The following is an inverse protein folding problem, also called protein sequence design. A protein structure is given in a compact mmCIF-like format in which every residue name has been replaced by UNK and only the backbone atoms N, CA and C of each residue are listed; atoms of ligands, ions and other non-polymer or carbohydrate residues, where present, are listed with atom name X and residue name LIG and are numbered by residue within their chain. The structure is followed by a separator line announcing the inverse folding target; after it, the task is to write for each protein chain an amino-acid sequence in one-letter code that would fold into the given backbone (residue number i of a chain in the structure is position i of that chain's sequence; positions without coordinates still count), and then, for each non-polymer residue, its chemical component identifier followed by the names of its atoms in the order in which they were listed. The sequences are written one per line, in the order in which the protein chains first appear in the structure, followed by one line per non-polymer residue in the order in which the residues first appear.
data_IF_622034662665
#
_entry.id   IF_622034662665
#
_cell.length_a   1.000
_cell.length_b   1.000
_cell.length_c   1.000
_cell.angle_alpha   90.00
_cell.angle_beta   90.00
_cell.angle_gamma   90.00
#
_symmetry.space_group_name_H-M   'P 1'
#
loop_
_entity.id
_entity.type
_entity.pdbx_description
1 polymer ?
#
# COMPACT_ATOMS: atom_id res chain seq x y z
N UNK A 1 12.85 24.09 19.54
CA UNK A 1 12.03 22.72 20.27
C UNK A 1 10.19 22.79 20.37
N UNK A 2 10.54 21.92 18.91
CA UNK A 2 8.92 21.37 19.30
C UNK A 2 9.25 19.82 18.85
N UNK A 3 8.94 19.04 20.19
CA UNK A 3 8.88 17.56 20.09
C UNK A 3 7.77 16.96 19.08
N UNK A 4 8.16 16.17 18.04
CA UNK A 4 7.08 15.71 17.19
C UNK A 4 6.96 14.79 18.40
N UNK A 5 5.54 14.77 18.71
CA UNK A 5 4.71 14.07 19.15
C UNK A 5 4.07 12.89 17.66
N UNK A 6 4.35 11.74 18.10
CA UNK A 6 3.76 10.93 17.43
C UNK A 6 1.97 11.90 17.22
N UNK A 7 1.58 11.76 16.28
CA UNK A 7 0.27 12.03 16.20
C UNK A 7 -0.68 10.77 16.39
N UNK A 8 -1.49 10.53 16.66
CA UNK A 8 -2.53 9.50 17.10
C UNK A 8 -3.01 9.10 16.22
N UNK A 9 -3.19 9.91 15.34
CA UNK A 9 -3.84 10.05 13.81
C UNK A 9 -2.92 9.65 12.84
N UNK A 10 -3.15 8.87 11.36
CA UNK A 10 -2.51 8.46 10.74
C UNK A 10 -2.07 9.77 9.52
N UNK A 11 -1.18 9.51 9.10
CA UNK A 11 -0.99 11.58 8.51
C UNK A 11 -1.70 11.23 7.06
N UNK A 12 -2.60 10.12 6.81
CA UNK A 12 -3.39 9.92 5.42
C UNK A 12 -4.50 9.04 5.87
N UNK A 13 -5.70 9.73 5.85
CA UNK A 13 -6.74 9.31 6.04
C UNK A 13 -7.35 8.26 5.32
N UNK A 14 -7.49 7.14 5.73
CA UNK A 14 -8.67 6.38 4.64
C UNK A 14 -9.66 6.27 4.83
N UNK A 15 -10.59 6.39 4.19
CA UNK A 15 -12.22 6.27 3.88
C UNK A 15 -11.88 4.88 3.69
N UNK A 16 -13.88 4.29 4.78
CA UNK A 16 -14.23 2.57 4.90
C UNK A 16 -14.06 2.01 5.79
N UNK A 17 -14.07 0.70 5.53
CA UNK A 17 -14.67 -0.33 6.77
C UNK A 17 -12.90 -0.60 7.00
N UNK A 18 -11.61 -1.13 5.67
CA UNK A 18 -10.77 -1.18 6.28
C UNK A 18 -10.27 -0.12 6.41
N UNK A 19 -9.95 0.97 6.05
CA UNK A 19 -9.24 2.19 6.76
C UNK A 19 -9.61 2.27 7.77
N UNK A 20 -10.89 2.00 8.65
CA UNK A 20 -11.02 2.33 10.47
C UNK A 20 -10.27 1.17 10.71
N UNK A 21 -10.33 -0.07 10.54
CA UNK A 21 -9.67 -1.01 11.35
C UNK A 21 -7.89 -0.71 11.03
N UNK A 22 -7.65 -0.68 9.90
CA UNK A 22 -6.05 -0.36 9.20
C UNK A 22 -6.20 0.98 10.44
N UNK A 23 -6.38 1.98 10.62
CA UNK A 23 -6.25 3.54 11.65
C UNK A 23 -6.43 3.05 13.02
N UNK A 24 -7.42 2.10 13.50
CA UNK A 24 -7.10 1.61 14.69
C UNK A 24 -5.90 0.69 15.14
N UNK A 25 -6.16 -0.04 13.91
CA UNK A 25 -4.49 -0.90 14.02
C UNK A 25 -3.33 0.15 15.03
N UNK A 26 -3.45 0.97 13.85
CA UNK A 26 -1.70 1.92 13.83
C UNK A 26 -2.14 2.72 15.13
N UNK A 27 -2.87 3.22 15.53
CA UNK A 27 -2.97 4.35 16.93
C UNK A 27 -2.95 3.07 17.98
N UNK A 28 -3.26 1.98 18.30
CA UNK A 28 -3.01 0.77 18.54
C UNK A 28 -1.45 0.48 19.13
N UNK A 29 -0.76 0.26 17.86
CA UNK A 29 0.72 -0.45 17.31
C UNK A 29 1.40 1.16 18.03
N UNK A 30 1.28 2.40 17.55
CA UNK A 30 1.86 3.68 18.56
C UNK A 30 1.74 3.53 19.49
N UNK A 31 0.52 2.97 20.48
CA UNK A 31 0.51 3.64 21.88
C UNK A 31 2.08 2.47 22.48
N UNK A 32 1.68 1.55 21.84
CA UNK A 32 2.21 0.11 22.28
C UNK A 32 4.01 -0.01 21.81
N UNK A 33 4.43 1.18 21.07
CA UNK A 33 5.30 1.47 20.17
C UNK A 33 5.89 -0.19 19.86
N UNK A 34 5.15 -0.87 19.40
CA UNK A 34 5.46 -1.70 18.51
C UNK A 34 4.98 -2.16 17.00
N UNK A 35 5.11 -0.87 16.41
CA UNK A 35 4.41 -0.57 14.68
C UNK A 35 5.08 -1.70 13.90
N UNK A 36 6.96 -1.71 14.34
CA UNK A 36 8.11 -2.17 13.04
C UNK A 36 7.41 -3.78 13.52
N UNK A 37 6.84 -4.12 14.67
CA UNK A 37 6.41 -5.82 15.02
C UNK A 37 5.02 -5.81 14.29
N UNK A 38 4.05 -4.88 14.47
CA UNK A 38 2.78 -5.30 13.90
C UNK A 38 3.27 -5.11 12.19
N UNK A 39 4.13 -4.58 11.54
CA UNK A 39 3.94 -4.40 10.10
C UNK A 39 4.97 -5.90 9.55
N UNK A 40 5.41 -6.72 10.48
CA UNK A 40 6.64 -7.72 10.09
C UNK A 40 5.33 -9.18 10.12
N UNK A 41 4.78 -8.71 11.24
CA UNK A 41 3.22 -9.78 11.39
C UNK A 41 2.10 -9.67 10.47
N UNK A 42 1.79 -8.31 9.53
CA UNK A 42 1.29 -8.54 8.82
C UNK A 42 1.15 -8.96 7.63
N UNK A 43 3.34 -8.65 7.23
CA UNK A 43 3.70 -9.62 6.12
C UNK A 43 3.81 -10.92 5.85
N UNK A 44 4.07 -11.38 7.44
CA UNK A 44 4.00 -12.87 7.36
C UNK A 44 2.62 -13.14 7.10
N UNK A 45 1.60 -12.44 7.78
CA UNK A 45 0.22 -13.16 7.33
C UNK A 45 -0.06 -13.01 6.11
N UNK A 46 0.05 -12.13 5.24
CA UNK A 46 -0.09 -11.99 4.05
C UNK A 46 0.76 -13.33 3.14
N UNK A 47 1.67 -13.47 3.61
CA UNK A 47 2.51 -14.57 2.83
C UNK A 47 1.96 -15.90 3.28
N UNK A 48 1.66 -15.92 4.40
CA UNK A 48 1.16 -17.78 4.94
C UNK A 48 -0.52 -17.62 4.06
N UNK A 49 -1.40 -16.39 3.83
CA UNK A 49 -2.28 -16.74 3.41
C UNK A 49 -2.19 -17.03 1.62
N UNK A 50 -1.06 -16.40 0.97
CA UNK A 50 -0.13 -16.80 -0.24
C UNK A 50 -0.23 -18.15 -0.15
N UNK A 51 0.54 -18.68 0.30
CA UNK A 51 0.90 -20.23 0.63
C UNK A 51 -0.32 -21.33 0.68
N UNK A 52 -1.15 -20.69 1.80
CA UNK A 52 -1.87 -21.55 2.18
C UNK A 52 -3.50 -21.33 1.52
N UNK A 53 -3.94 -21.84 0.48
CA UNK A 53 -5.12 -21.53 -0.04
C UNK A 53 -6.42 -22.12 0.45
N UNK A 54 -6.08 -23.06 1.61
CA UNK A 54 -7.32 -23.35 2.75
C UNK A 54 -7.79 -22.44 3.64
N UNK A 55 -6.71 -21.70 4.09
CA UNK A 55 -6.71 -20.65 4.93
C UNK A 55 -7.41 -19.49 4.65
N UNK A 56 -6.97 -18.95 2.84
CA UNK A 56 -7.07 -18.28 2.40
C UNK A 56 -8.88 -18.14 1.84
N UNK A 57 -9.47 -19.57 1.21
CA UNK A 57 -10.57 -19.76 1.31
C UNK A 57 -11.54 -19.65 2.76
N UNK A 58 -10.92 -20.16 4.14
CA UNK A 58 -12.03 -19.94 5.43
C UNK A 58 -12.03 -18.89 5.38
N UNK A 59 -11.07 -17.71 4.88
CA UNK A 59 -11.36 -16.38 5.52
C UNK A 59 -12.27 -15.77 4.62
N UNK A 60 -12.30 -16.10 3.50
CA UNK A 60 -13.20 -15.97 2.58
C UNK A 60 -14.67 -16.77 2.36
N UNK A 61 -14.54 -17.46 3.11
CA UNK A 61 -16.17 -18.16 3.25
C UNK A 61 -17.05 -17.77 3.75
N UNK A 62 -18.62 -17.21 3.44
CA UNK A 62 -19.28 -16.83 4.10
C UNK A 62 -20.23 -17.56 5.18
N UNK A 63 -20.08 -18.93 4.69
CA UNK A 63 -21.15 -20.14 5.39
C UNK A 63 -20.48 -20.30 6.58
N UNK A 64 -19.85 -20.10 6.92
CA UNK A 64 -19.24 -20.68 8.39
C UNK A 64 -19.80 -20.06 9.39
N UNK A 65 -20.25 -20.37 10.73
CA UNK A 65 -20.49 -19.21 11.50
C UNK A 65 -19.65 -18.40 12.27
N UNK A 66 -19.80 -17.24 12.53
CA UNK A 66 -18.71 -15.93 13.18
C UNK A 66 -18.22 -16.62 14.58
N UNK A 67 -19.03 -17.24 15.49
CA UNK A 67 -18.45 -18.22 16.29
C UNK A 67 -17.03 -19.15 16.59
N UNK A 68 -17.14 -19.88 15.39
CA UNK A 68 -16.39 -21.25 14.90
C UNK A 68 -15.60 -20.66 13.92
N UNK A 69 -15.02 -19.44 13.07
CA UNK A 69 -14.39 -18.94 12.59
C UNK A 69 -13.60 -18.19 14.23
N UNK A 70 -14.21 -17.82 14.42
CA UNK A 70 -13.59 -16.82 15.98
C UNK A 70 -12.42 -18.15 16.70
N UNK A 71 -12.96 -19.18 17.14
CA UNK A 71 -12.50 -20.17 17.84
C UNK A 71 -11.53 -20.86 16.74
N UNK A 72 -11.34 -21.38 15.56
CA UNK A 72 -10.64 -21.94 14.64
C UNK A 72 -9.28 -20.57 14.60
N UNK A 73 -9.74 -19.47 14.44
CA UNK A 73 -9.37 -18.46 13.96
C UNK A 73 -7.90 -18.13 15.06
N UNK A 74 -8.49 -18.04 16.10
CA UNK A 74 -7.49 -18.16 17.61
C UNK A 74 -6.81 -18.75 17.71
N UNK A 75 -6.64 -20.43 17.36
CA UNK A 75 -5.92 -21.68 17.10
C UNK A 75 -4.59 -21.07 15.86
N UNK A 76 -4.89 -20.67 15.43
CA UNK A 76 -4.29 -20.36 14.32
C UNK A 76 -3.22 -19.13 14.43
N UNK A 77 -3.86 -18.28 15.32
CA UNK A 77 -3.06 -17.00 15.88
C UNK A 77 -1.97 -17.29 16.17
N UNK A 78 -2.39 -18.21 17.68
CA UNK A 78 -1.42 -18.59 18.62
C UNK A 78 -0.33 -19.48 17.75
N UNK A 79 -0.53 -20.36 17.20
CA UNK A 79 0.49 -20.66 16.15
C UNK A 79 1.54 -20.09 15.28
N UNK A 80 0.89 -18.86 14.71
CA UNK A 80 1.32 -18.17 14.02
C UNK A 80 2.67 -17.19 14.64
N UNK A 81 2.17 -17.33 16.24
CA UNK A 81 3.03 -16.12 16.95
C UNK A 81 2.80 -14.95 16.78
N UNK A 82 2.04 -14.17 16.71
CA UNK A 82 1.30 -12.80 16.21
C UNK A 82 1.45 -11.95 17.32
N UNK A 83 2.00 -10.69 17.20
CA UNK A 83 1.81 -9.66 18.60
C UNK A 83 0.38 -9.36 18.72
N UNK A 84 0.05 -9.20 19.89
CA UNK A 84 -1.22 -9.44 20.66
C UNK A 84 -2.28 -8.29 20.06
N UNK A 85 -1.61 -6.90 19.14
CA UNK A 85 -1.88 -6.26 18.69
C UNK A 85 -2.99 -6.65 17.63
N UNK A 86 -1.70 -7.31 16.67
CA UNK A 86 -2.13 -7.97 15.25
C UNK A 86 -3.37 -9.06 15.57
N UNK A 87 -2.95 -9.60 16.36
CA UNK A 87 -4.22 -10.95 17.69
C UNK A 87 -5.65 -10.36 17.46
N UNK A 88 -5.28 -9.16 18.21
CA UNK A 88 -6.54 -8.58 18.64
C UNK A 88 -7.59 -8.30 17.46
N UNK A 89 -6.84 -7.41 16.44
CA UNK A 89 -7.72 -6.89 15.55
C UNK A 89 -8.19 -7.88 14.21
N UNK A 90 -7.40 -8.67 14.40
CA UNK A 90 -7.94 -10.09 13.44
C UNK A 90 -8.68 -11.32 14.19
N UNK A 91 -9.25 -10.98 15.52
CA UNK A 91 -10.07 -11.70 16.22
C UNK A 91 -11.66 -10.53 16.04
N UNK A 92 -11.27 -9.45 16.33
CA UNK A 92 -12.40 -8.46 16.25
C UNK A 92 -12.70 -8.46 14.71
N UNK A 93 -12.24 -8.44 13.87
CA UNK A 93 -12.37 -9.18 12.17
C UNK A 93 -13.31 -10.29 12.12
N UNK A 94 -12.78 -11.23 12.52
CA UNK A 94 -13.93 -12.37 13.00
C UNK A 94 -15.07 -11.90 13.34
N UNK A 95 -15.31 -11.81 14.54
CA UNK A 95 -15.85 -11.92 15.11
C UNK A 95 -17.34 -10.74 14.64
N UNK A 96 -17.04 -9.47 13.81
CA UNK A 96 -18.20 -8.50 13.24
C UNK A 96 -18.03 -9.52 11.75
N UNK A 97 -17.54 -10.40 11.30
CA UNK A 97 -17.92 -11.43 9.90
C UNK A 97 -17.23 -10.70 8.66
N UNK A 98 -15.56 -9.90 9.14
CA UNK A 98 -15.33 -9.37 7.85
C UNK A 98 -13.91 -9.93 7.54
N UNK A 99 -13.50 -11.02 8.06
CA UNK A 99 -12.14 -12.02 7.58
C UNK A 99 -11.67 -12.06 6.10
N UNK A 100 -12.87 -11.52 5.26
CA UNK A 100 -12.66 -11.44 3.33
C UNK A 100 -11.99 -9.93 3.64
N UNK A 101 -12.02 -9.49 4.36
CA UNK A 101 -11.34 -7.47 4.32
C UNK A 101 -10.16 -7.44 4.57
N UNK A 102 -9.67 -9.38 5.30
CA UNK A 102 -8.09 -8.80 5.77
C UNK A 102 -6.70 -8.53 4.95
N UNK A 103 -6.91 -8.97 3.68
CA UNK A 103 -6.17 -8.45 2.60
C UNK A 103 -6.29 -7.20 1.99
N UNK A 104 -7.45 -6.44 2.26
CA UNK A 104 -7.53 -4.48 1.74
C UNK A 104 -7.08 -3.97 2.87
N UNK A 105 -7.13 -4.68 4.30
CA UNK A 105 -6.91 -4.24 5.77
C UNK A 105 -5.19 -4.19 6.04
N UNK A 106 -4.57 -5.15 5.11
CA UNK A 106 -3.04 -4.80 5.42
C UNK A 106 -2.22 -4.37 3.99
N UNK A 107 -3.52 -3.97 2.91
CA UNK A 107 -2.69 -3.26 1.79
C UNK A 107 -3.07 -1.67 2.78
N UNK A 108 -4.08 -1.49 3.32
CA UNK A 108 -4.55 -0.01 3.99
C UNK A 108 -3.23 0.10 4.77
N UNK A 109 -2.87 -0.76 5.88
CA UNK A 109 -2.05 -0.28 6.66
C UNK A 109 -0.45 -0.20 6.20
N UNK A 110 0.01 -0.94 5.86
CA UNK A 110 0.82 -0.69 4.19
C UNK A 110 1.10 0.86 4.09
N UNK A 111 0.23 1.19 3.40
CA UNK A 111 -0.07 2.47 2.67
C UNK A 111 0.23 3.45 3.97
N UNK A 112 -0.72 3.23 5.05
CA UNK A 112 -0.19 4.21 6.15
C UNK A 112 1.14 4.09 6.68
N UNK A 113 2.38 2.93 6.73
CA UNK A 113 2.86 3.12 7.13
C UNK A 113 4.23 3.71 6.55
N UNK A 114 3.97 3.58 5.00
CA UNK A 114 4.47 4.38 4.01
C UNK A 114 4.45 6.03 4.16
N UNK A 115 3.35 6.30 4.58
CA UNK A 115 3.08 7.67 4.63
C UNK A 115 4.26 8.48 5.93
N UNK A 116 3.59 7.13 6.96
CA UNK A 116 4.09 7.41 8.23
C UNK A 116 5.71 7.94 8.11
N UNK A 117 6.71 6.71 7.51
CA UNK A 117 8.27 6.77 7.30
C UNK A 117 8.34 7.75 6.20
N UNK A 118 7.15 8.95 5.83
CA UNK A 118 7.60 9.81 4.91
C UNK A 118 7.82 9.52 3.18
N UNK A 119 7.32 7.95 3.12
CA UNK A 119 7.98 7.77 1.78
C UNK A 119 6.96 7.86 1.03
N UNK A 120 7.37 8.33 -0.72
CA UNK A 120 6.48 8.90 -1.15
C UNK A 120 6.60 7.39 -2.78
N UNK A 121 5.84 7.00 -2.62
CA UNK A 121 5.66 6.18 -4.12
C UNK A 121 5.69 6.71 -5.41
N UNK A 122 6.70 6.43 -6.27
CA UNK A 122 6.54 6.92 -7.41
C UNK A 122 6.80 6.39 -8.22
N UNK A 123 5.81 5.72 -9.46
CA UNK A 123 5.28 4.99 -10.07
C UNK A 123 5.91 5.52 -11.66
N UNK A 124 7.07 5.27 -12.18
CA UNK A 124 7.94 5.56 -13.66
C UNK A 124 7.85 4.36 -14.29
N UNK A 125 6.71 4.37 -15.65
CA UNK A 125 6.28 3.38 -16.66
C UNK A 125 7.01 4.34 -18.07
N UNK A 126 7.90 3.53 -18.40
CA UNK A 126 8.56 3.74 -19.56
C UNK A 126 8.31 2.57 -21.24
N UNK A 127 8.15 2.63 -22.46
CA UNK A 127 8.41 2.38 -22.77
C UNK A 127 9.63 1.14 -23.22
N UNK A 128 10.95 0.85 -22.44
CA UNK A 128 11.25 -0.02 -22.86
C UNK A 128 12.85 0.05 -21.51
N UNK A 129 12.42 -1.24 -20.92
CA UNK A 129 14.00 -1.25 -19.51
C UNK A 129 14.82 -0.23 -19.61
N UNK A 130 15.00 0.57 -18.60
CA UNK A 130 15.89 1.59 -18.13
C UNK A 130 17.67 0.81 -17.66
N UNK A 131 18.24 1.56 -18.43
CA UNK A 131 19.64 1.39 -17.61
C UNK A 131 19.74 1.88 -16.16
N UNK A 132 20.52 0.96 -15.99
CA UNK A 132 20.95 1.51 -14.13
C UNK A 132 21.37 3.00 -14.38
N UNK A 133 22.44 3.14 -15.13
CA UNK A 133 22.36 4.86 -15.31
C UNK A 133 21.69 5.67 -15.22
N UNK A 134 20.66 5.46 -16.39
CA UNK A 134 19.54 6.34 -16.47
C UNK A 134 18.22 6.26 -15.53
N UNK A 135 18.31 5.27 -14.57
CA UNK A 135 17.40 4.90 -13.45
C UNK A 135 17.85 5.78 -12.50
N UNK A 136 19.04 5.42 -12.24
CA UNK A 136 19.83 6.85 -11.32
C UNK A 136 19.62 8.55 -11.72
N UNK A 137 19.90 8.95 -12.55
CA UNK A 137 19.47 10.02 -13.38
C UNK A 137 17.93 10.15 -12.87
N UNK A 138 17.20 9.92 -13.70
CA UNK A 138 15.12 9.63 -13.46
C UNK A 138 15.36 9.75 -12.11
N UNK A 139 15.72 8.73 -10.80
CA UNK A 139 15.46 8.53 -9.73
C UNK A 139 16.22 10.20 -8.57
N UNK A 140 17.61 10.84 -9.33
CA UNK A 140 17.65 11.94 -8.67
C UNK A 140 16.97 13.16 -9.16
N UNK A 141 16.33 13.52 -10.49
CA UNK A 141 15.40 14.57 -10.77
C UNK A 141 14.19 14.40 -9.95
N UNK A 142 13.90 13.37 -9.64
CA UNK A 142 12.88 12.90 -8.79
C UNK A 142 12.49 13.05 -7.48
N UNK A 143 13.71 12.79 -7.07
CA UNK A 143 14.16 13.53 -5.33
C UNK A 143 13.94 14.92 -5.53
N UNK A 144 14.26 15.67 -6.81
CA UNK A 144 14.19 17.19 -6.40
C UNK A 144 12.54 18.16 -6.69
N UNK A 145 11.34 16.82 -6.75
CA UNK A 145 10.53 17.04 -6.93
C UNK A 145 9.94 16.82 -5.58
N UNK A 146 10.63 16.01 -4.53
CA UNK A 146 9.74 15.94 -3.26
C UNK A 146 9.77 17.22 -2.29
N UNK A 147 9.18 16.75 -0.91
CA UNK A 147 9.52 17.91 -0.02
C UNK A 147 10.32 17.16 0.75
N UNK A 148 10.93 18.23 1.65
CA UNK A 148 12.01 18.09 2.60
C UNK A 148 11.88 17.07 3.81
N UNK A 149 12.77 15.95 3.53
CA UNK A 149 12.54 15.01 4.51
C UNK A 149 11.54 13.65 4.05
N UNK A 150 10.85 13.88 3.14
CA UNK A 150 10.66 12.71 1.99
C UNK A 150 11.45 11.29 1.25
N UNK A 151 11.39 10.57 1.39
CA UNK A 151 12.36 9.71 0.70
C UNK A 151 11.32 8.94 -0.63
N UNK A 152 12.18 9.14 -1.84
CA UNK A 152 11.24 7.97 -2.79
C UNK A 152 11.09 6.77 -2.88
N UNK A 153 10.31 6.73 -3.05
CA UNK A 153 10.18 4.59 -3.50
C UNK A 153 10.22 4.47 -5.21
N UNK A 154 11.13 4.49 -5.21
CA UNK A 154 10.84 4.45 -6.71
C UNK A 154 10.40 2.49 -7.73
N UNK A 155 9.79 3.05 -8.47
CA UNK A 155 8.72 1.36 -8.85
C UNK A 155 8.47 1.67 -10.63
N UNK A 156 9.42 0.73 -11.12
CA UNK A 156 9.56 0.92 -12.64
C UNK A 156 8.60 -0.12 -13.14
N UNK A 157 7.86 0.40 -14.53
CA UNK A 157 7.16 -0.62 -15.02
C UNK A 157 7.10 0.19 -16.37
N UNK A 158 7.30 -1.02 -16.94
CA UNK A 158 7.53 -1.10 -18.99
C UNK A 158 6.16 -1.39 -19.46
N UNK A 159 5.55 -0.52 -20.20
CA UNK A 159 4.75 -0.80 -20.96
C UNK A 159 4.98 0.26 -22.66
N UNK A 160 5.51 -1.17 -23.23
CA UNK A 160 5.39 -0.82 -24.88
C UNK A 160 4.56 0.02 -25.49
N UNK A 161 3.48 0.25 -25.19
CA UNK A 161 2.41 1.04 -25.47
C UNK A 161 2.48 2.73 -25.54
N UNK A 162 3.45 2.68 -24.51
CA UNK A 162 3.88 4.50 -24.58
C UNK A 162 4.83 4.71 -26.06
N UNK A 163 5.15 3.96 -26.86
CA UNK A 163 5.97 3.99 -28.18
C UNK A 163 7.41 4.64 -27.42
N UNK A 164 7.41 5.44 -26.65
CA UNK A 164 8.51 6.24 -26.35
C UNK A 164 8.08 7.40 -25.18
N UNK A 165 9.53 7.67 -24.74
CA UNK A 165 9.24 8.61 -23.32
C UNK A 165 8.82 8.30 -22.12
N UNK A 166 8.22 8.63 -21.36
CA UNK A 166 8.07 7.91 -19.51
C UNK A 166 6.44 8.60 -19.35
N UNK A 167 6.09 8.22 -18.30
CA UNK A 167 4.50 8.62 -17.48
C UNK A 167 5.66 8.44 -15.98
N UNK A 168 4.97 9.34 -15.16
CA UNK A 168 5.25 9.24 -13.97
C UNK A 168 4.29 9.79 -12.74
N UNK A 169 4.50 8.98 -12.24
CA UNK A 169 3.23 9.17 -10.93
C UNK A 169 3.72 9.49 -9.96
N UNK A 170 3.67 10.53 -9.14
CA UNK A 170 4.48 10.71 -7.94
C UNK A 170 3.48 11.06 -6.87
N UNK A 171 2.69 10.08 -5.89
CA UNK A 171 2.07 10.16 -5.11
C UNK A 171 0.21 10.72 -5.75
N UNK A 172 -0.02 11.91 -5.74
CA UNK A 172 -1.51 12.54 -6.27
C UNK A 172 -0.61 13.16 -7.53
N UNK A 173 0.22 13.29 -7.89
CA UNK A 173 0.78 14.16 -9.24
C UNK A 173 1.01 13.36 -10.34
N UNK A 174 0.59 13.26 -11.87
CA UNK A 174 0.77 12.44 -12.61
C UNK A 174 1.25 13.54 -14.12
N UNK A 175 2.29 13.14 -14.59
CA UNK A 175 2.98 13.75 -15.43
C UNK A 175 3.31 12.86 -16.56
N UNK A 176 2.79 12.93 -17.53
CA UNK A 176 2.95 12.34 -19.14
C UNK A 176 3.53 13.05 -19.83
N UNK A 177 4.76 12.28 -19.94
CA UNK A 177 6.00 12.84 -21.10
C UNK A 177 6.23 12.23 -22.32
N UNK A 178 5.11 11.04 -22.47
CA UNK A 178 4.94 9.84 -23.34
C UNK A 178 5.03 10.70 -24.57
N UNK A 179 5.83 9.78 -25.93
CA UNK A 179 5.41 10.03 -27.45
C UNK A 179 4.65 9.92 -27.83
N UNK A 180 3.09 9.05 -27.45
CA UNK A 180 2.16 8.86 -27.61
C UNK A 180 1.42 9.76 -27.05
N UNK A 181 1.39 10.32 -25.99
CA UNK A 181 0.36 12.14 -25.77
C UNK A 181 1.00 12.92 -26.92
N UNK A 182 2.38 13.01 -27.04
CA UNK A 182 2.55 14.20 -28.10
C UNK A 182 1.59 13.78 -29.90
N UNK A 183 1.85 13.08 -29.86
CA UNK A 183 1.02 12.77 -31.07
C UNK A 183 -0.34 12.83 -30.82
N UNK A 184 -0.84 12.55 -30.00
CA UNK A 184 -2.56 12.66 -29.78
C UNK A 184 -2.44 14.25 -29.48
N UNK A 185 -1.96 15.03 -29.40
CA UNK A 185 -2.32 16.74 -29.24
C UNK A 185 -2.01 17.29 -30.55
N UNK A 186 -0.90 16.71 -31.32
CA UNK A 186 -0.56 17.31 -32.88
C UNK A 186 -1.56 17.14 -33.42
N UNK A 187 -2.15 15.65 -33.54
CA UNK A 187 -3.47 15.05 -34.34
C UNK A 187 -4.63 15.96 -33.62
N UNK A 188 -5.09 16.04 -32.91
CA UNK A 188 -5.91 17.30 -32.54
C UNK A 188 -6.16 18.77 -33.05
N UNK A 189 -5.00 19.11 -32.74
CA UNK A 189 -4.71 20.70 -33.43
C UNK A 189 -4.88 20.34 -34.94
N UNK A 190 -4.70 19.50 -35.52
CA UNK A 190 -4.96 18.84 -37.19
C UNK A 190 -6.31 18.71 -37.46
N UNK A 191 -6.82 18.10 -36.53
CA UNK A 191 -8.27 17.88 -36.77
C UNK A 191 -9.04 18.68 -36.31
N UNK A 192 -8.93 20.63 -35.56
CA UNK A 192 -9.55 21.50 -35.61
C UNK A 192 -10.03 21.80 -36.40
N UNK A 193 -11.21 22.02 -37.00
CA UNK A 193 -11.98 22.88 -38.32
C UNK A 193 -11.12 24.37 -38.35
N UNK A 194 -10.63 24.72 -39.34
CA UNK A 194 -10.42 26.38 -39.64
C UNK A 194 -11.93 26.62 -39.57
#
# INVERSE_FOLDING_TARGET
MSELFPTKVPPTQFFGVDGRYSTALYSAAIKSKTLETVEKDLLKLRDTLAKDAKLRQFCHDPTIKRHSKVQSFGNVLNKLGLSKQTGNMLLILAENGRLNLIDKVIDTFEQIMTSHRGEVACVVTTAKPLDRTTEREVAAALEAFLERGQKLNLSLKVDPELIGGMVVSIGDKYVDMSILRKLRSYRAVLEQPV
#
